data_IF_490553034213
#
_entry.id   IF_490553034213
#
_cell.length_a   1.000
_cell.length_b   1.000
_cell.length_c   1.000
_cell.angle_alpha   90.00
_cell.angle_beta   90.00
_cell.angle_gamma   90.00
#
_symmetry.space_group_name_H-M   'P 1'
#
loop_
_entity.id
_entity.type
_entity.pdbx_description
1 polymer ?
#
# COMPACT_ATOMS: atom_id res chain seq x y z
N UNK A 1 -5.03 35.95 -10.45
CA UNK A 1 -6.67 36.12 -10.52
C UNK A 1 -7.85 34.96 -10.78
N UNK A 2 -7.46 33.88 -10.51
CA UNK A 2 -8.23 32.71 -10.94
C UNK A 2 -8.71 31.70 -9.51
N UNK A 3 -8.09 32.16 -8.78
CA UNK A 3 -9.07 31.36 -7.56
C UNK A 3 -10.34 31.67 -6.96
N UNK A 4 -10.58 33.01 -6.73
CA UNK A 4 -11.55 33.32 -6.15
C UNK A 4 -12.71 32.53 -7.13
N UNK A 5 -12.93 32.47 -8.17
CA UNK A 5 -14.06 32.17 -9.20
C UNK A 5 -14.39 30.67 -8.68
N UNK A 6 -13.46 29.94 -8.52
CA UNK A 6 -13.93 28.58 -7.69
C UNK A 6 -14.34 28.48 -6.22
N UNK A 7 -14.04 29.15 -5.62
CA UNK A 7 -14.63 29.43 -3.75
C UNK A 7 -16.38 30.33 -4.09
N UNK A 8 -16.43 30.85 -4.71
CA UNK A 8 -17.41 31.88 -5.29
C UNK A 8 -18.35 30.55 -5.45
N UNK A 9 -17.67 29.67 -6.40
CA UNK A 9 -19.05 28.59 -7.18
C UNK A 9 -18.75 27.39 -6.58
N UNK A 10 -18.46 26.69 -5.13
CA UNK A 10 -18.31 25.93 -4.45
C UNK A 10 -19.41 26.83 -3.17
N UNK A 11 -19.42 27.93 -2.83
CA UNK A 11 -20.17 28.48 -2.01
C UNK A 11 -21.62 28.03 -2.49
N UNK A 12 -22.11 29.17 -3.93
CA UNK A 12 -23.10 28.60 -4.60
C UNK A 12 -23.55 27.41 -4.49
N UNK A 13 -22.90 26.40 -4.65
CA UNK A 13 -22.95 24.49 -4.48
C UNK A 13 -23.82 24.54 -3.24
N UNK A 14 -22.97 24.47 -2.37
CA UNK A 14 -23.20 24.21 -1.02
C UNK A 14 -24.57 24.93 -0.54
N UNK A 15 -24.97 26.12 -0.46
CA UNK A 15 -26.20 27.07 -0.45
C UNK A 15 -27.57 26.02 -1.74
N UNK A 16 -26.91 25.99 -2.94
CA UNK A 16 -28.37 25.01 -3.39
C UNK A 16 -28.25 23.79 -2.40
N UNK A 17 -27.44 22.71 -2.22
CA UNK A 17 -27.92 21.63 -1.35
C UNK A 17 -28.87 21.55 0.04
N UNK A 18 -28.56 22.88 0.79
CA UNK A 18 -29.90 23.46 1.65
C UNK A 18 -30.14 24.20 1.38
N UNK A 19 -31.06 24.95 0.41
CA UNK A 19 -32.33 25.64 -0.18
C UNK A 19 -33.70 25.10 -0.41
N UNK A 20 -33.66 23.54 -0.09
CA UNK A 20 -34.79 23.46 -0.54
C UNK A 20 -35.81 22.37 0.73
N UNK A 21 -36.15 23.65 1.96
CA UNK A 21 -36.86 24.01 2.45
C UNK A 21 -38.26 23.78 2.56
N UNK A 22 -38.42 23.84 0.82
CA UNK A 22 -40.31 23.82 0.66
C UNK A 22 -41.07 22.72 0.31
N UNK A 23 -40.46 21.61 0.84
CA UNK A 23 -40.83 20.77 0.39
C UNK A 23 -42.01 20.41 2.23
N UNK A 24 -42.29 21.11 2.80
CA UNK A 24 -43.12 20.95 4.32
C UNK A 24 -44.24 21.71 3.75
N UNK A 25 -45.04 21.58 1.99
CA UNK A 25 -46.21 21.78 1.89
C UNK A 25 -46.60 21.41 0.50
N UNK A 26 -46.85 19.96 0.50
CA UNK A 26 -47.09 19.44 -0.88
C UNK A 26 -48.79 20.04 -1.74
N UNK A 27 -48.34 21.02 -2.29
CA UNK A 27 -49.48 21.29 -3.07
C UNK A 27 -49.30 20.42 -4.51
N UNK A 28 -50.35 19.70 -4.39
CA UNK A 28 -50.19 18.36 -6.09
C UNK A 28 -49.82 20.16 -6.92
N UNK A 29 -49.20 19.25 -8.10
CA UNK A 29 -47.98 19.38 -9.49
C UNK A 29 -49.63 20.35 -10.06
N UNK A 30 -50.44 20.37 -9.79
CA UNK A 30 -51.46 20.70 -10.26
C UNK A 30 -51.98 21.83 -10.44
N UNK A 31 -51.25 22.58 -8.86
CA UNK A 31 -51.92 23.65 -8.20
C UNK A 31 -50.60 24.61 -8.08
N UNK A 32 -49.73 24.12 -8.50
CA UNK A 32 -48.41 25.07 -8.63
C UNK A 32 -48.78 26.50 -9.68
N UNK A 33 -48.18 27.39 -9.73
CA UNK A 33 -48.22 28.64 -10.34
C UNK A 33 -47.62 27.71 -11.21
N UNK A 34 -47.78 28.39 -12.91
CA UNK A 34 -46.95 27.72 -13.99
C UNK A 34 -45.28 28.48 -14.25
N UNK A 35 -44.82 29.38 -13.74
CA UNK A 35 -43.37 29.24 -13.71
C UNK A 35 -42.70 28.47 -12.44
N UNK A 36 -43.47 27.83 -11.57
CA UNK A 36 -42.84 26.67 -10.99
C UNK A 36 -42.36 25.16 -11.83
N UNK A 37 -43.79 25.42 -12.38
CA UNK A 37 -43.78 23.89 -13.21
C UNK A 37 -42.97 23.83 -14.41
N UNK A 38 -42.99 24.91 -15.47
CA UNK A 38 -41.81 25.29 -16.05
C UNK A 38 -40.38 25.03 -15.72
N UNK A 39 -40.00 25.67 -14.37
CA UNK A 39 -38.80 25.53 -13.38
C UNK A 39 -38.64 24.02 -13.32
N UNK A 40 -39.47 23.07 -12.83
CA UNK A 40 -39.41 21.82 -12.68
C UNK A 40 -39.25 20.96 -13.61
N UNK A 41 -40.15 21.26 -14.81
CA UNK A 41 -39.97 20.54 -16.36
C UNK A 41 -38.32 21.22 -17.18
N UNK A 42 -37.72 22.05 -16.61
CA UNK A 42 -36.51 22.33 -17.18
C UNK A 42 -35.08 21.57 -15.99
N UNK A 43 -35.68 21.56 -14.95
CA UNK A 43 -34.71 20.64 -14.01
C UNK A 43 -35.15 18.76 -14.58
N UNK A 44 -36.19 18.35 -14.54
CA UNK A 44 -36.47 17.09 -15.26
C UNK A 44 -35.60 16.78 -16.48
N UNK A 45 -35.24 17.64 -17.64
CA UNK A 45 -34.95 17.84 -18.53
C UNK A 45 -33.50 17.81 -18.62
N UNK A 46 -32.82 18.59 -17.78
CA UNK A 46 -31.61 18.66 -17.64
C UNK A 46 -31.17 17.01 -16.57
N UNK A 47 -31.96 16.81 -15.62
CA UNK A 47 -31.77 15.70 -15.18
C UNK A 47 -31.77 14.72 -16.41
N UNK A 48 -32.95 14.59 -17.04
CA UNK A 48 -32.57 13.26 -17.86
C UNK A 48 -31.63 13.75 -19.35
N UNK A 49 -31.18 14.94 -19.69
CA UNK A 49 -30.11 15.16 -20.26
C UNK A 49 -28.93 14.31 -19.28
N UNK A 50 -28.65 14.84 -18.47
CA UNK A 50 -27.74 14.41 -17.51
C UNK A 50 -27.17 13.59 -17.13
N UNK A 51 -28.58 12.53 -17.10
CA UNK A 51 -28.52 11.03 -16.37
C UNK A 51 -28.11 10.42 -17.42
N UNK A 52 -28.50 10.35 -18.78
CA UNK A 52 -27.79 9.48 -19.69
C UNK A 52 -26.49 9.16 -19.79
N UNK A 53 -26.72 8.48 -19.39
CA UNK A 53 -24.80 7.88 -19.52
C UNK A 53 -24.26 7.90 -18.26
N UNK A 54 -24.56 8.04 -16.91
CA UNK A 54 -23.74 7.94 -15.32
C UNK A 54 -24.31 5.96 -15.36
N UNK A 55 -25.44 5.90 -15.71
CA UNK A 55 -25.30 4.34 -15.54
C UNK A 55 -24.64 3.33 -16.17
N UNK A 56 -24.74 3.70 -17.72
CA UNK A 56 -23.47 2.88 -18.36
C UNK A 56 -22.25 3.12 -17.81
N UNK A 57 -21.58 4.84 -17.65
CA UNK A 57 -20.04 4.75 -16.52
C UNK A 57 -20.24 3.87 -15.74
N UNK A 58 -21.53 3.71 -14.95
CA UNK A 58 -21.29 3.13 -13.51
C UNK A 58 -20.96 1.44 -13.45
N UNK A 59 -22.02 0.71 -14.97
CA UNK A 59 -21.88 -0.52 -15.02
C UNK A 59 -19.97 -1.08 -15.63
N UNK A 60 -19.46 0.11 -16.49
CA UNK A 60 -18.29 0.49 -16.77
C UNK A 60 -17.43 0.05 -15.78
N UNK A 61 -17.82 0.61 -15.03
CA UNK A 61 -16.62 0.96 -13.44
C UNK A 61 -16.57 -0.49 -12.91
N UNK A 62 -18.11 -0.84 -12.52
CA UNK A 62 -18.18 -2.22 -12.21
C UNK A 62 -17.64 -3.66 -12.77
N UNK A 63 -17.89 -3.68 -14.12
CA UNK A 63 -17.59 -4.67 -15.06
C UNK A 63 -15.60 -4.63 -14.99
N UNK A 64 -15.23 -3.11 -14.87
CA UNK A 64 -13.49 -3.21 -14.59
C UNK A 64 -12.87 -3.75 -13.57
N UNK A 65 -13.79 -2.84 -12.42
CA UNK A 65 -13.59 -3.57 -11.12
C UNK A 65 -13.50 -5.19 -10.99
N UNK A 66 -14.41 -5.84 -11.50
CA UNK A 66 -14.33 -7.25 -10.88
C UNK A 66 -13.73 -7.54 -12.05
N UNK A 67 -13.30 -7.72 -12.91
CA UNK A 67 -11.98 -8.23 -13.89
C UNK A 67 -10.68 -8.00 -13.98
N UNK A 68 -10.22 -6.24 -13.29
CA UNK A 68 -9.02 -6.36 -13.47
C UNK A 68 -8.30 -5.60 -12.09
N UNK A 69 -9.26 -5.66 -10.82
CA UNK A 69 -8.36 -5.12 -9.57
C UNK A 69 -8.69 -5.87 -8.66
N UNK A 70 -8.09 -5.90 -7.62
CA UNK A 70 -8.08 -6.49 -6.38
C UNK A 70 -9.50 -5.90 -5.84
N UNK A 71 -10.11 -7.15 -4.92
CA UNK A 71 -11.57 -7.27 -4.59
C UNK A 71 -11.37 -5.81 -3.79
N UNK A 72 -10.34 -5.22 -2.86
CA UNK A 72 -9.87 -4.34 -2.05
C UNK A 72 -9.76 -2.82 -2.11
N UNK A 73 -9.72 -3.13 -3.84
CA UNK A 73 -9.53 -1.50 -4.59
C UNK A 73 -11.08 -0.64 -4.79
N UNK A 74 -10.78 0.82 -4.15
CA UNK A 74 -11.91 1.26 -4.28
C UNK A 74 -12.29 0.94 -6.15
N UNK A 75 -13.52 1.36 -6.49
CA UNK A 75 -13.77 1.41 -8.00
C UNK A 75 -13.27 2.74 -8.43
N UNK A 76 -14.16 3.87 -7.84
CA UNK A 76 -13.10 4.80 -8.08
C UNK A 76 -11.85 4.83 -8.88
N UNK A 77 -10.54 4.57 -8.53
CA UNK A 77 -9.14 4.53 -8.21
C UNK A 77 -9.04 3.73 -8.89
N UNK A 78 -9.85 2.72 -9.20
CA UNK A 78 -9.41 1.39 -10.54
C UNK A 78 -10.13 2.59 -12.09
N UNK A 79 -10.95 2.90 -11.73
CA UNK A 79 -11.45 3.97 -13.09
C UNK A 79 -10.58 5.36 -13.15
N UNK A 80 -9.83 6.12 -12.25
CA UNK A 80 -8.90 6.93 -12.13
C UNK A 80 -7.52 6.20 -12.72
N UNK A 81 -7.31 5.41 -12.63
CA UNK A 81 -6.26 4.00 -12.84
C UNK A 81 -6.19 3.87 -14.13
N UNK A 82 -6.97 3.50 -14.22
CA UNK A 82 -7.52 2.96 -16.04
C UNK A 82 -7.78 4.75 -16.99
N UNK A 83 -8.11 5.21 -16.41
CA UNK A 83 -8.35 6.68 -17.23
C UNK A 83 -6.76 7.49 -17.41
N UNK A 84 -5.77 7.50 -16.27
CA UNK A 84 -4.55 7.80 -16.47
C UNK A 84 -3.38 6.97 -17.75
N UNK A 85 -3.90 5.34 -17.25
CA UNK A 85 -3.39 5.02 -18.48
C UNK A 85 -3.89 4.97 -20.01
N UNK A 86 -4.90 5.72 -20.37
CA UNK A 86 -5.66 5.89 -21.47
C UNK A 86 -5.02 7.33 -21.77
N UNK A 87 -4.84 8.31 -21.03
CA UNK A 87 -4.46 9.68 -21.44
C UNK A 87 -2.63 8.88 -21.85
N UNK A 88 -2.03 8.50 -21.07
CA UNK A 88 -0.61 7.73 -21.32
C UNK A 88 0.21 6.98 -22.22
N UNK A 89 -1.36 6.06 -22.90
CA UNK A 89 -1.15 5.24 -24.03
C UNK A 89 -0.24 5.95 -24.88
N UNK A 90 -0.14 7.58 -25.46
CA UNK A 90 1.08 7.47 -26.75
C UNK A 90 1.90 8.14 -26.09
N UNK A 91 2.43 8.32 -24.92
CA UNK A 91 3.49 8.45 -23.81
C UNK A 91 4.57 7.37 -23.69
N UNK A 92 5.70 7.25 -24.63
CA UNK A 92 6.64 5.98 -23.56
C UNK A 92 6.94 6.60 -22.67
N UNK A 93 7.46 5.70 -21.78
CA UNK A 93 8.07 5.72 -20.37
C UNK A 93 9.61 6.23 -21.03
N UNK A 94 9.94 7.05 -20.52
CA UNK A 94 11.84 7.17 -20.58
C UNK A 94 12.26 6.61 -19.54
N UNK A 95 13.35 6.13 -19.59
CA UNK A 95 13.67 5.30 -18.30
C UNK A 95 14.52 5.99 -17.83
N UNK A 96 14.30 6.37 -16.51
CA UNK A 96 15.25 7.27 -15.55
C UNK A 96 17.12 6.93 -15.60
N UNK A 97 17.53 8.23 -15.84
CA UNK A 97 19.05 7.88 -15.60
C UNK A 97 19.50 7.53 -14.01
N UNK A 98 19.80 6.15 -14.06
CA UNK A 98 20.16 5.96 -12.98
C UNK A 98 22.09 6.33 -12.66
N UNK A 99 22.27 7.13 -11.70
CA UNK A 99 23.65 6.93 -11.42
C UNK A 99 24.09 6.57 -9.97
N UNK A 100 24.89 5.45 -10.17
CA UNK A 100 25.48 4.75 -8.82
C UNK A 100 25.99 5.66 -8.39
N UNK A 101 25.89 6.48 -7.07
CA UNK A 101 26.22 6.62 -5.64
C UNK A 101 27.93 6.55 -5.60
N UNK A 102 28.01 5.02 -5.78
CA UNK A 102 29.17 4.50 -5.62
C UNK A 102 29.50 3.37 -6.25
N UNK A 103 30.37 3.78 -7.33
CA UNK A 103 30.64 2.85 -8.83
C UNK A 103 31.60 2.04 -8.17
N UNK A 104 32.64 2.28 -7.51
CA UNK A 104 33.73 1.04 -6.75
C UNK A 104 32.95 0.52 -5.93
N UNK A 105 31.88 0.25 -4.88
CA UNK A 105 31.24 -0.56 -4.26
C UNK A 105 30.48 -1.43 -5.36
N UNK A 106 29.77 -0.77 -6.44
CA UNK A 106 29.36 -1.71 -7.23
C UNK A 106 30.00 -2.32 -8.07
N UNK A 107 31.30 -2.31 -8.51
CA UNK A 107 32.14 -3.17 -9.16
C UNK A 107 33.24 -3.71 -8.38
N UNK A 108 33.97 -3.61 -7.10
CA UNK A 108 34.87 -4.61 -6.58
C UNK A 108 34.61 -4.49 -5.43
N UNK A 109 33.76 -3.67 -4.96
CA UNK A 109 33.90 -3.56 -3.28
C UNK A 109 32.30 -4.15 -2.64
N UNK A 110 31.39 -5.07 -3.71
CA UNK A 110 30.66 -6.48 -3.61
C UNK A 110 31.58 -7.60 -3.12
N UNK A 111 32.13 -7.62 -4.32
CA UNK A 111 33.35 -8.64 -4.48
C UNK A 111 33.96 -9.29 -3.23
N UNK A 112 34.56 -8.27 -3.01
CA UNK A 112 35.53 -7.83 -1.38
C UNK A 112 34.67 -8.25 -0.61
N UNK A 113 33.64 -7.42 -0.40
CA UNK A 113 32.96 -7.53 0.91
C UNK A 113 32.57 -9.19 1.40
N UNK A 114 31.59 -9.49 -0.08
CA UNK A 114 31.47 -11.18 -0.03
C UNK A 114 32.52 -12.20 0.71
N UNK A 115 33.42 -11.54 0.07
CA UNK A 115 34.82 -12.57 0.67
C UNK A 115 35.15 -12.51 1.85
N UNK A 116 35.30 -10.80 2.38
CA UNK A 116 34.93 -11.00 3.74
C UNK A 116 34.16 -11.30 4.74
N UNK A 117 32.93 -11.82 4.11
CA UNK A 117 31.84 -12.63 5.42
C UNK A 117 32.07 -13.84 5.51
N UNK A 118 32.41 -14.34 6.91
CA UNK A 118 32.54 -15.44 7.14
C UNK A 118 31.22 -16.86 6.29
N UNK A 119 30.78 -17.36 5.70
CA UNK A 119 30.08 -18.18 5.06
C UNK A 119 29.79 -19.12 6.20
N UNK A 120 28.72 -18.97 7.03
CA UNK A 120 27.68 -19.66 7.87
C UNK A 120 27.17 -21.47 7.34
N UNK A 121 27.43 -21.51 5.99
CA UNK A 121 27.33 -22.68 5.19
C UNK A 121 28.29 -23.57 4.84
N UNK A 122 29.61 -22.75 5.26
CA UNK A 122 31.17 -24.25 4.42
C UNK A 122 31.50 -25.00 5.94
N UNK A 123 31.01 -26.12 5.89
CA UNK A 123 31.09 -26.93 7.04
C UNK A 123 33.00 -27.00 6.74
N UNK A 124 33.63 -26.95 7.55
CA UNK A 124 34.68 -27.34 8.22
C UNK A 124 34.50 -29.17 8.21
N UNK A 125 34.85 -29.40 7.06
CA UNK A 125 35.41 -30.80 7.42
C UNK A 125 37.09 -30.87 7.72
N UNK A 126 36.91 -30.70 9.49
CA UNK A 126 38.07 -30.88 10.16
C UNK A 126 37.79 -31.88 11.42
N UNK A 127 38.51 -33.31 10.88
CA UNK A 127 38.58 -33.92 12.13
C UNK A 127 39.00 -33.22 13.44
N UNK A 128 38.27 -34.43 14.18
CA UNK A 128 39.02 -34.47 15.63
C UNK A 128 39.04 -33.44 16.61
N UNK A 129 37.85 -32.65 17.15
CA UNK A 129 38.05 -32.74 18.83
C UNK A 129 37.25 -33.16 19.57
N UNK A 130 37.51 -34.57 19.50
CA UNK A 130 36.76 -35.53 20.72
C UNK A 130 37.14 -35.24 22.45
N UNK A 131 36.55 -33.98 22.28
CA UNK A 131 36.14 -33.96 24.03
C UNK A 131 34.58 -32.84 24.03
N UNK A 132 33.96 -33.37 24.96
CA UNK A 132 32.68 -33.26 25.94
C UNK A 132 31.49 -32.58 25.08
N UNK A 133 31.36 -33.56 24.65
CA UNK A 133 29.66 -33.45 23.89
C UNK A 133 28.35 -33.70 24.89
N UNK A 134 28.89 -34.60 25.77
CA UNK A 134 28.34 -34.90 26.68
C UNK A 134 27.99 -34.41 28.21
N UNK A 135 28.89 -33.02 27.97
CA UNK A 135 28.73 -32.07 29.50
C UNK A 135 27.51 -31.27 28.89
N UNK A 136 26.89 -30.80 27.54
CA UNK A 136 26.25 -29.86 27.30
C UNK A 136 24.77 -29.73 26.64
N UNK A 137 24.57 -31.42 27.32
CA UNK A 137 23.38 -31.86 27.45
C UNK A 137 22.79 -31.64 28.66
N UNK A 138 23.55 -31.76 29.70
CA UNK A 138 22.82 -31.85 30.88
C UNK A 138 23.01 -30.23 31.68
N UNK A 139 23.45 -29.36 31.24
CA UNK A 139 22.89 -27.99 31.57
C UNK A 139 21.86 -28.02 31.16
N UNK A 140 21.47 -26.91 32.28
CA UNK A 140 19.70 -26.21 32.13
C UNK A 140 20.12 -24.73 31.46
N UNK A 141 19.01 -24.39 30.77
CA UNK A 141 19.36 -22.87 29.61
C UNK A 141 19.71 -21.75 30.61
N UNK A 142 19.71 -22.30 31.95
CA UNK A 142 19.73 -20.14 32.83
C UNK A 142 21.38 -20.77 33.01
N UNK A 143 21.97 -21.88 32.83
CA UNK A 143 23.54 -21.82 33.30
C UNK A 143 23.64 -21.66 32.13
N UNK A 144 23.52 -22.49 30.91
CA UNK A 144 24.05 -21.76 29.62
C UNK A 144 24.10 -20.13 28.86
N UNK A 145 22.85 -19.55 29.33
CA UNK A 145 22.56 -18.23 29.55
C UNK A 145 23.72 -17.08 30.20
N UNK A 146 23.82 -17.87 31.79
CA UNK A 146 25.05 -17.05 32.11
C UNK A 146 26.57 -17.34 31.60
N UNK A 147 26.72 -18.73 31.11
CA UNK A 147 28.52 -18.36 30.40
C UNK A 147 28.37 -17.96 29.15
N UNK A 148 27.41 -18.06 28.32
CA UNK A 148 27.63 -17.46 27.75
C UNK A 148 27.41 -16.04 27.76
N UNK A 149 27.03 -15.38 28.36
CA UNK A 149 26.77 -13.64 29.19
C UNK A 149 28.53 -13.66 29.49
N UNK A 150 29.25 -14.30 30.53
CA UNK A 150 30.34 -14.63 30.80
C UNK A 150 31.82 -14.10 29.28
N UNK A 151 31.15 -15.11 28.23
CA UNK A 151 32.09 -15.23 27.12
C UNK A 151 31.56 -13.64 26.44
N UNK A 152 30.80 -13.09 26.85
CA UNK A 152 30.06 -11.59 26.32
C UNK A 152 29.62 -11.98 25.29
N UNK A 153 28.54 -13.07 25.10
CA UNK A 153 27.70 -13.21 24.24
C UNK A 153 26.39 -13.41 24.50
N UNK A 154 25.76 -11.76 24.30
CA UNK A 154 24.63 -11.70 24.77
C UNK A 154 23.17 -12.17 23.55
N UNK A 155 22.30 -13.49 24.03
CA UNK A 155 21.64 -14.19 23.17
C UNK A 155 19.82 -14.08 23.81
N UNK A 156 19.40 -13.56 22.95
CA UNK A 156 17.56 -13.72 22.92
C UNK A 156 16.82 -14.81 22.93
N UNK A 157 17.68 -16.16 22.61
CA UNK A 157 17.44 -17.44 22.16
C UNK A 157 16.04 -17.93 23.09
N UNK A 158 15.02 -18.18 22.69
CA UNK A 158 14.20 -19.83 23.50
C UNK A 158 14.36 -20.93 23.63
N UNK A 159 14.69 -21.23 22.15
CA UNK A 159 14.49 -22.97 22.18
C UNK A 159 16.13 -23.17 22.70
N UNK A 160 16.32 -24.24 23.39
CA UNK A 160 17.33 -25.09 23.93
C UNK A 160 18.44 -24.70 23.18
N UNK A 161 18.09 -26.36 22.04
CA UNK A 161 18.64 -26.95 21.07
C UNK A 161 19.59 -25.82 20.23
N UNK A 162 18.89 -24.30 19.68
CA UNK A 162 20.03 -23.29 19.10
C UNK A 162 20.71 -22.80 20.19
N UNK A 163 20.18 -22.79 21.57
CA UNK A 163 21.44 -22.13 22.87
C UNK A 163 22.19 -23.04 23.22
N UNK A 164 22.35 -24.68 22.64
CA UNK A 164 23.38 -25.49 23.02
C UNK A 164 24.26 -24.84 22.02
N UNK A 165 23.54 -25.28 20.84
CA UNK A 165 24.57 -24.69 19.37
C UNK A 165 25.24 -23.52 19.36
N UNK A 166 24.58 -22.79 20.16
CA UNK A 166 25.56 -21.26 20.16
C UNK A 166 26.62 -21.07 21.34
N UNK A 167 26.84 -21.99 22.65
CA UNK A 167 27.61 -22.35 23.43
C UNK A 167 28.62 -23.66 22.61
N UNK A 168 28.22 -24.52 22.13
CA UNK A 168 28.70 -25.19 21.72
C UNK A 168 30.36 -24.34 20.24
N UNK A 169 29.25 -23.58 19.63
CA UNK A 169 30.35 -22.82 19.11
C UNK A 169 31.23 -21.79 19.43
N UNK A 170 30.56 -21.42 20.75
CA UNK A 170 31.51 -19.74 21.44
C UNK A 170 32.32 -20.82 22.52
N UNK A 171 32.12 -21.68 22.94
CA UNK A 171 33.57 -22.89 23.72
C UNK A 171 34.51 -23.18 22.52
#
# INVERSE_FOLDING_TARGET
MVLLSTQQALLTRKESIILCPLLTKRKKYQQLPEEEKEKIKQIQFIQDMFSVGVEKLNDVCHRRHLQKSSKWDAERDVLMVGKRIDLLSEVERTPCKYIKKAESYWIDGIIENKAKQHRLCHGSSSEENSTSVDETENMTPVMIRSKLKELGINTSTRNLKRLQEIYQVAV
#
